data_IF_818443494486
#
_entry.id   IF_818443494486
#
_cell.length_a   1.000
_cell.length_b   1.000
_cell.length_c   1.000
_cell.angle_alpha   90.00
_cell.angle_beta   90.00
_cell.angle_gamma   90.00
#
_symmetry.space_group_name_H-M   'P 1'
#
loop_
_entity.id
_entity.type
_entity.pdbx_description
1 polymer ?
#
# COMPACT_ATOMS: atom_id res chain seq x y z
N UNK A 1 18.70 0.75 3.43
CA UNK A 1 18.84 -0.17 3.10
C UNK A 1 17.88 -0.52 1.88
N UNK A 2 17.64 -0.16 0.83
CA UNK A 2 16.36 -0.73 -0.03
C UNK A 2 16.11 -2.22 -0.58
N UNK A 3 14.55 -2.46 -0.87
CA UNK A 3 14.46 -3.46 -0.94
C UNK A 3 15.39 -3.69 -2.21
N UNK A 4 15.95 -4.78 -2.80
CA UNK A 4 16.01 -5.00 -4.25
C UNK A 4 14.99 -5.89 -4.79
N UNK A 5 13.81 -4.47 -5.31
CA UNK A 5 12.84 -5.74 -6.26
C UNK A 5 13.31 -5.51 -7.54
N UNK A 6 13.00 -6.75 -8.39
CA UNK A 6 13.18 -6.30 -10.06
C UNK A 6 12.37 -5.11 -10.53
N UNK A 7 12.96 -4.27 -11.77
CA UNK A 7 13.14 -3.72 -12.18
C UNK A 7 11.73 -4.02 -12.86
N UNK A 8 10.57 -3.16 -13.44
CA UNK A 8 9.61 -3.31 -14.21
C UNK A 8 9.19 -2.15 -14.97
N UNK A 9 9.25 -2.18 -16.26
CA UNK A 9 9.41 -1.35 -17.74
C UNK A 9 7.44 -0.62 -17.14
N UNK A 10 7.49 1.04 -17.51
CA UNK A 10 6.83 1.19 -17.14
C UNK A 10 5.53 0.43 -18.24
N UNK A 11 5.51 0.01 -19.08
CA UNK A 11 4.53 -1.19 -19.78
C UNK A 11 3.99 -2.16 -19.18
N UNK A 12 4.78 -2.81 -18.79
CA UNK A 12 4.42 -3.99 -17.66
C UNK A 12 3.65 -3.38 -16.20
N UNK A 13 4.19 -2.56 -15.87
CA UNK A 13 3.52 -1.85 -15.07
C UNK A 13 1.75 -1.68 -15.30
N UNK A 14 1.42 -0.81 -16.31
CA UNK A 14 0.39 -0.79 -17.27
C UNK A 14 -0.57 -1.56 -17.14
N UNK A 15 0.24 -3.02 -18.03
CA UNK A 15 -0.34 -4.20 -18.09
C UNK A 15 -0.65 -4.54 -17.13
N UNK A 16 0.02 -5.19 -15.92
CA UNK A 16 -0.32 -5.27 -14.21
C UNK A 16 -1.55 -4.73 -13.99
N UNK A 17 -1.83 -3.67 -13.88
CA UNK A 17 -2.95 -2.49 -13.68
C UNK A 17 -3.98 -2.97 -14.89
N UNK A 18 -4.00 -3.02 -16.13
CA UNK A 18 -5.08 -3.45 -16.71
C UNK A 18 -5.84 -4.63 -16.87
N UNK A 19 -4.78 -5.67 -16.06
CA UNK A 19 -4.96 -7.10 -15.93
C UNK A 19 -6.05 -6.93 -14.76
N UNK A 20 -5.62 -6.10 -13.69
CA UNK A 20 -6.47 -6.30 -12.49
C UNK A 20 -7.85 -5.64 -12.73
N UNK A 21 -7.65 -4.50 -13.38
CA UNK A 21 -8.65 -3.96 -13.93
C UNK A 21 -10.08 -4.88 -14.40
N UNK A 22 -9.46 -5.25 -15.05
CA UNK A 22 -10.17 -6.62 -16.17
C UNK A 22 -11.03 -7.60 -15.28
N UNK A 23 -9.70 -8.46 -14.54
CA UNK A 23 -10.19 -9.11 -13.59
C UNK A 23 -11.54 -9.64 -12.60
N UNK A 24 -11.24 -7.63 -12.51
CA UNK A 24 -12.24 -7.25 -10.99
C UNK A 24 -13.70 -6.47 -12.35
N UNK A 25 -13.27 -5.80 -13.07
CA UNK A 25 -14.73 -4.76 -13.87
C UNK A 25 -15.13 -5.66 -14.96
N UNK A 26 -14.37 -7.44 -15.38
CA UNK A 26 -14.71 -8.17 -16.68
C UNK A 26 -14.76 -6.80 -17.76
N UNK A 27 -15.54 -6.71 -18.35
CA UNK A 27 -15.22 -5.58 -19.66
C UNK A 27 -16.28 -4.33 -19.46
N UNK A 28 -15.66 -3.84 -17.98
CA UNK A 28 -16.24 -2.65 -17.66
C UNK A 28 -15.70 -1.32 -18.51
N UNK A 29 -15.74 -0.41 -19.44
CA UNK A 29 -15.97 0.70 -19.80
C UNK A 29 -14.92 1.81 -18.72
N UNK A 30 -13.61 1.71 -18.71
CA UNK A 30 -13.31 2.28 -17.67
C UNK A 30 -12.85 4.15 -17.81
N UNK A 31 -13.36 4.19 -18.91
CA UNK A 31 -13.05 5.19 -19.57
C UNK A 31 -14.06 6.62 -19.35
N UNK A 32 -15.18 6.10 -19.20
CA UNK A 32 -16.60 6.77 -19.21
C UNK A 32 -17.31 6.05 -17.71
N UNK A 33 -16.51 5.10 -16.61
CA UNK A 33 -17.34 4.73 -16.19
C UNK A 33 -17.32 5.86 -14.67
N UNK A 34 -17.36 5.93 -13.52
CA UNK A 34 -17.31 6.20 -12.33
C UNK A 34 -15.81 5.88 -11.92
N UNK A 35 -15.51 6.80 -11.10
CA UNK A 35 -13.86 6.01 -10.35
C UNK A 35 -13.80 5.01 -9.92
N UNK A 36 -12.65 4.41 -10.16
CA UNK A 36 -12.67 2.99 -9.85
C UNK A 36 -13.18 2.38 -8.52
N UNK A 37 -13.54 1.95 -8.34
CA UNK A 37 -13.81 1.22 -6.84
C UNK A 37 -12.41 0.48 -6.30
N UNK A 38 -11.65 1.10 -5.56
CA UNK A 38 -10.32 0.72 -5.33
C UNK A 38 -10.41 0.01 -3.76
N UNK A 39 -11.37 0.55 -2.93
CA UNK A 39 -11.59 -0.43 -1.54
C UNK A 39 -12.03 -1.71 -2.27
N UNK A 40 -13.09 -1.54 -2.97
CA UNK A 40 -13.55 -3.05 -3.79
C UNK A 40 -12.78 -4.08 -4.17
N UNK A 41 -11.99 -3.21 -4.91
CA UNK A 41 -11.04 -4.20 -5.26
C UNK A 41 -9.96 -4.90 -4.30
N UNK A 42 -9.61 -3.90 -3.31
CA UNK A 42 -8.28 -4.40 -2.36
C UNK A 42 -9.14 -5.48 -1.77
N UNK A 43 -10.57 -5.41 -1.21
CA UNK A 43 -11.00 -5.92 -0.38
C UNK A 43 -11.54 -7.29 -0.68
N UNK A 44 -12.75 -7.16 -2.16
CA UNK A 44 -13.30 -8.59 -2.61
C UNK A 44 -12.40 -8.79 -3.99
N UNK A 45 -11.51 -8.66 -4.39
CA UNK A 45 -10.99 -8.93 -5.69
C UNK A 45 -10.10 -9.82 -4.99
N UNK A 46 -8.88 -8.59 -4.41
CA UNK A 46 -7.52 -8.81 -3.54
C UNK A 46 -7.02 -9.62 -2.28
N UNK A 47 -8.70 -9.30 -1.54
CA UNK A 47 -8.81 -10.11 -0.30
C UNK A 47 -8.19 -9.92 0.82
N UNK A 48 -7.57 -8.54 0.60
CA UNK A 48 -6.74 -8.08 1.94
C UNK A 48 -7.81 -7.17 2.78
N UNK A 49 -6.98 -7.13 3.94
CA UNK A 49 -8.01 -6.05 5.20
C UNK A 49 -7.57 -4.77 5.06
N UNK A 50 -8.49 -4.25 5.07
CA UNK A 50 -8.17 -2.64 5.36
C UNK A 50 -8.40 -2.36 6.70
N UNK A 51 -7.83 -1.28 7.06
CA UNK A 51 -7.72 -0.65 8.58
C UNK A 51 -6.99 0.92 8.62
N UNK A 52 -7.59 1.38 9.49
CA UNK A 52 -6.67 2.80 9.45
C UNK A 52 -6.18 2.90 11.57
N UNK A 53 -5.13 3.27 10.96
CA UNK A 53 -4.37 3.46 12.47
C UNK A 53 -3.60 4.56 12.27
N UNK A 54 -2.75 5.21 13.69
CA UNK A 54 -2.03 5.93 13.61
C UNK A 54 -0.51 5.40 13.39
N UNK A 55 -0.10 5.45 12.10
CA UNK A 55 0.69 4.68 11.61
C UNK A 55 2.05 5.04 11.75
N UNK A 56 2.34 6.71 12.45
CA UNK A 56 3.55 7.02 13.01
C UNK A 56 4.07 6.53 14.46
N UNK A 57 2.34 6.44 15.38
CA UNK A 57 2.59 6.11 16.74
C UNK A 57 2.98 4.11 16.35
N UNK A 58 2.19 3.69 15.60
CA UNK A 58 2.49 2.23 15.49
C UNK A 58 3.84 1.72 14.80
N UNK A 59 4.15 2.85 13.96
CA UNK A 59 5.75 2.45 13.94
C UNK A 59 7.05 3.15 14.41
N UNK A 60 6.14 4.49 15.42
CA UNK A 60 7.34 4.85 16.07
C UNK A 60 8.49 5.87 15.30
N UNK A 61 7.59 6.33 14.59
CA UNK A 61 8.71 7.53 13.42
C UNK A 61 7.45 8.64 13.71
N UNK A 62 8.60 9.79 14.62
CA UNK A 62 7.92 11.14 15.06
C UNK A 62 7.76 12.32 13.75
N UNK A 63 5.83 12.65 14.32
CA UNK A 63 6.03 13.71 13.16
C UNK A 63 6.56 15.18 13.32
N UNK A 64 7.32 15.10 13.36
CA UNK A 64 8.57 16.47 13.64
C UNK A 64 8.80 17.40 11.72
N UNK A 65 8.31 16.58 10.90
CA UNK A 65 8.97 17.13 9.45
C UNK A 65 10.04 17.17 9.08
N UNK A 66 10.87 16.33 9.88
CA UNK A 66 11.97 15.59 9.15
C UNK A 66 12.34 14.78 8.43
N UNK A 67 11.12 13.62 8.97
CA UNK A 67 11.46 12.37 8.25
C UNK A 67 10.05 12.75 6.90
N UNK A 68 9.96 11.62 5.95
CA UNK A 68 9.12 11.71 5.24
C UNK A 68 7.18 11.64 5.99
N UNK A 69 6.26 11.61 6.07
CA UNK A 69 4.87 11.30 6.28
C UNK A 69 4.67 9.79 5.71
N UNK A 70 4.25 9.03 6.68
CA UNK A 70 3.80 7.81 6.83
C UNK A 70 2.33 7.38 6.23
N UNK A 71 1.88 7.39 5.42
CA UNK A 71 0.62 7.43 4.70
C UNK A 71 -0.32 6.27 4.57
N UNK A 72 0.58 4.93 4.05
CA UNK A 72 0.16 3.38 4.11
C UNK A 72 1.39 2.75 4.69
N UNK A 73 0.54 1.27 4.46
CA UNK A 73 2.01 0.56 4.75
C UNK A 73 0.95 -0.75 4.56
N UNK A 74 1.99 -1.99 3.81
CA UNK A 74 1.23 -3.27 3.64
C UNK A 74 1.92 -4.24 4.67
N UNK A 75 1.27 -4.76 5.35
CA UNK A 75 1.68 -5.95 5.91
C UNK A 75 1.18 -7.44 5.01
N UNK A 76 2.37 -7.27 4.55
CA UNK A 76 1.95 -9.08 3.03
C UNK A 76 1.54 -10.28 3.85
N UNK A 77 2.33 -10.58 4.57
CA UNK A 77 2.35 -12.09 5.59
C UNK A 77 1.05 -12.45 5.92
N UNK A 78 0.05 -10.95 6.16
CA UNK A 78 -1.18 -11.74 6.96
C UNK A 78 -2.14 -10.38 6.15
N UNK A 79 -1.62 -10.07 5.29
CA UNK A 79 -2.62 -9.69 3.95
C UNK A 79 -3.47 -8.40 4.97
N UNK A 80 -2.67 -7.25 5.07
CA UNK A 80 -2.93 -6.30 5.49
C UNK A 80 -3.02 -5.01 5.21
N UNK A 81 -3.55 -4.45 4.99
CA UNK A 81 -3.33 -2.69 4.08
C UNK A 81 -3.69 -1.44 5.87
N UNK A 82 -3.15 -0.91 6.15
CA UNK A 82 -3.29 0.10 7.10
C UNK A 82 -3.00 1.33 6.82
N UNK A 83 -4.24 2.04 6.24
CA UNK A 83 -3.73 3.98 6.15
C UNK A 83 -3.82 4.85 7.27
N UNK A 84 -3.08 5.86 7.20
CA UNK A 84 -2.92 6.67 8.37
C UNK A 84 -4.43 7.07 9.10
N UNK A 85 -4.65 7.51 10.15
CA UNK A 85 -5.75 7.81 10.38
C UNK A 85 -6.17 9.21 9.86
N UNK A 86 -5.28 10.04 9.61
CA UNK A 86 -5.55 11.51 8.74
C UNK A 86 -6.01 11.23 7.28
N UNK A 87 -5.88 10.09 7.03
CA UNK A 87 -6.20 10.01 5.73
C UNK A 87 -7.85 9.29 5.64
N UNK A 88 -8.47 9.11 6.79
CA UNK A 88 -9.84 8.75 6.93
C UNK A 88 -10.56 9.59 6.14
N UNK A 89 -11.55 9.19 5.05
CA UNK A 89 -12.37 9.44 4.21
C UNK A 89 -13.27 10.03 5.04
N UNK A 90 -14.09 9.20 6.31
CA UNK A 90 -14.77 9.81 7.06
C UNK A 90 -14.99 10.82 7.56
N UNK A 91 -13.17 11.21 8.23
CA UNK A 91 -13.50 12.17 9.47
C UNK A 91 -12.47 13.37 8.50
N UNK A 92 -11.96 12.91 7.56
CA UNK A 92 -11.29 13.80 6.23
C UNK A 92 -11.74 13.81 5.06
N UNK A 93 -12.94 13.93 4.52
CA UNK A 93 -13.30 13.90 2.90
C UNK A 93 -12.31 15.17 1.97
N UNK A 94 -12.03 15.74 2.70
CA UNK A 94 -11.54 16.74 1.61
C UNK A 94 -9.71 16.02 0.92
N UNK A 95 -9.71 15.23 1.58
CA UNK A 95 -8.03 14.44 1.39
C UNK A 95 -8.63 13.01 0.65
N UNK A 96 -9.60 12.25 0.48
CA UNK A 96 -10.28 11.37 -0.54
C UNK A 96 -9.47 11.23 -1.39
N UNK A 97 -8.59 12.37 -2.38
CA UNK A 97 -8.01 12.25 -3.28
C UNK A 97 -6.32 11.25 -3.20
N UNK A 98 -5.72 12.11 -1.74
CA UNK A 98 -5.28 11.19 -1.36
C UNK A 98 -5.22 10.19 -0.83
N UNK A 99 -6.33 9.69 -0.04
CA UNK A 99 -6.65 8.23 0.24
C UNK A 99 -6.61 7.36 -0.73
N UNK A 100 -7.32 7.56 -1.79
CA UNK A 100 -7.62 6.64 -3.00
C UNK A 100 -6.40 6.18 -3.54
N UNK A 101 -5.36 7.20 -3.92
CA UNK A 101 -3.85 7.16 -4.20
C UNK A 101 -3.63 6.26 -3.29
N UNK A 102 -3.18 6.55 -1.71
CA UNK A 102 -2.59 5.89 -1.19
C UNK A 102 -3.03 4.23 -1.40
N UNK A 103 -3.85 4.42 -1.23
CA UNK A 103 -4.39 3.05 -1.44
C UNK A 103 -3.91 1.83 -2.79
N UNK A 104 -3.95 2.61 -3.59
CA UNK A 104 -3.83 2.52 -5.27
C UNK A 104 -2.10 1.88 -5.07
N UNK A 105 -1.55 3.16 -4.09
CA UNK A 105 -0.13 2.62 -4.32
C UNK A 105 0.04 1.30 -3.72
N UNK A 106 -0.38 0.97 -2.07
CA UNK A 106 -0.18 -0.35 -1.21
C UNK A 106 -0.73 -1.51 -2.65
N UNK A 107 -2.40 -1.49 -2.87
CA UNK A 107 -2.45 -2.34 -3.99
C UNK A 107 -1.69 -2.83 -4.93
N UNK A 108 -0.39 -1.77 -5.40
CA UNK A 108 0.24 -1.67 -6.21
C UNK A 108 1.66 -2.60 -5.63
N UNK A 109 2.18 -1.93 -4.84
CA UNK A 109 2.89 -3.07 -3.73
C UNK A 109 2.67 -4.74 -3.81
N UNK A 110 1.25 -4.93 -3.58
CA UNK A 110 0.61 -6.48 -3.17
C UNK A 110 1.02 -6.95 -4.81
N UNK A 111 0.23 -6.36 -5.93
CA UNK A 111 0.22 -6.88 -6.95
C UNK A 111 1.86 -7.05 -7.30
N UNK A 112 2.99 -6.30 -7.30
CA UNK A 112 3.99 -6.37 -8.35
C UNK A 112 5.12 -6.72 -7.32
N UNK A 113 5.19 -7.10 -5.75
CA UNK A 113 5.76 -7.18 -5.04
C UNK A 113 6.01 -8.17 -4.03
N UNK A 114 4.79 -8.81 -3.86
CA UNK A 114 4.17 -9.37 -2.30
C UNK A 114 5.11 -10.70 -2.12
N UNK A 115 5.39 -11.43 -3.48
CA UNK A 115 6.44 -12.40 -3.32
C UNK A 115 7.88 -12.00 -2.77
N UNK A 116 8.15 -10.65 -3.47
CA UNK A 116 9.49 -10.11 -2.33
C UNK A 116 9.52 -10.16 -0.81
N UNK A 117 8.26 -9.40 -0.61
CA UNK A 117 7.95 -9.02 0.55
C UNK A 117 7.67 -9.51 1.79
N UNK A 118 7.27 -11.33 1.18
CA UNK A 118 6.63 -12.15 2.19
C UNK A 118 8.20 -12.88 2.17
N UNK A 119 9.10 -13.11 1.75
CA UNK A 119 10.48 -13.39 1.98
C UNK A 119 11.54 -13.15 3.25
N UNK A 120 11.60 -13.65 3.94
CA UNK A 120 11.94 -13.19 5.16
C UNK A 120 13.24 -12.66 5.74
N UNK A 121 13.96 -12.67 4.48
CA UNK A 121 15.47 -11.92 4.52
C UNK A 121 15.36 -10.64 3.52
N UNK A 122 13.88 -10.47 3.12
CA UNK A 122 13.64 -9.14 2.13
C UNK A 122 12.64 -8.46 3.35
N UNK A 123 12.08 -9.19 4.45
CA UNK A 123 11.08 -8.15 5.22
C UNK A 123 12.14 -7.69 6.36
N UNK A 124 12.78 -8.33 6.88
CA UNK A 124 13.96 -7.58 7.38
C UNK A 124 15.15 -6.23 6.37
N UNK A 125 15.47 -6.33 5.55
CA UNK A 125 15.67 -5.51 4.68
C UNK A 125 14.67 -4.90 4.67
N UNK A 126 13.32 -4.36 4.40
CA UNK A 126 12.26 -3.28 3.94
C UNK A 126 12.32 -2.52 5.23
N UNK A 127 12.93 -2.75 6.72
CA UNK A 127 12.77 -1.91 7.77
C UNK A 127 13.99 -0.91 8.02
N UNK A 128 13.68 0.32 8.36
CA UNK A 128 14.76 1.15 8.47
C UNK A 128 15.40 0.65 9.64
N UNK A 129 16.70 0.61 10.00
CA UNK A 129 17.01 0.23 10.70
C UNK A 129 16.61 0.28 12.44
N UNK A 130 16.59 1.03 13.08
CA UNK A 130 15.83 2.26 13.78
C UNK A 130 14.85 1.69 14.33
N UNK A 131 13.98 1.11 13.55
CA UNK A 131 12.47 0.42 13.23
C UNK A 131 12.67 -1.12 13.78
N UNK A 132 13.37 -2.13 13.57
CA UNK A 132 13.45 -3.43 13.78
C UNK A 132 12.78 -3.85 14.68
N UNK A 133 13.54 -3.18 15.92
CA UNK A 133 12.89 -3.60 17.13
C UNK A 133 11.45 -3.46 17.62
N UNK A 134 11.17 -2.42 17.05
CA UNK A 134 9.20 -2.30 17.35
C UNK A 134 8.48 -2.54 16.56
N UNK A 135 8.75 -2.82 15.05
CA UNK A 135 7.33 -3.53 14.41
C UNK A 135 7.18 -5.03 14.31
N UNK A 136 6.26 -5.79 13.98
CA UNK A 136 5.51 -6.87 14.44
C UNK A 136 6.52 -7.85 12.83
N UNK A 137 7.22 -8.99 12.67
CA UNK A 137 8.15 -9.30 11.56
C UNK A 137 6.81 -9.46 10.45
N UNK A 138 5.72 -9.21 10.47
CA UNK A 138 5.24 -9.41 9.40
C UNK A 138 4.47 -8.15 8.33
N UNK A 139 5.26 -7.06 9.05
CA UNK A 139 5.25 -5.79 8.27
C UNK A 139 5.95 -5.55 7.09
N UNK A 140 5.85 -5.37 6.09
CA UNK A 140 6.54 -5.72 4.95
C UNK A 140 7.37 -4.92 4.16
N UNK A 141 6.48 -3.56 4.01
CA UNK A 141 6.30 -2.18 3.99
C UNK A 141 5.84 -1.06 4.34
N UNK A 142 6.77 -0.29 4.38
CA UNK A 142 5.91 1.05 5.16
C UNK A 142 6.32 2.37 3.44
N UNK A 143 5.04 2.24 3.25
CA UNK A 143 5.08 3.76 1.92
C UNK A 143 5.33 5.54 2.61
N UNK A 144 6.08 6.01 2.46
CA UNK A 144 6.54 7.23 2.61
C UNK A 144 6.08 7.66 1.30
N UNK A 145 5.50 9.08 1.76
CA UNK A 145 5.44 10.14 0.51
C UNK A 145 6.73 10.36 0.23
N UNK A 146 6.90 10.52 -1.09
CA UNK A 146 7.98 10.86 -1.91
C UNK A 146 7.78 12.57 -1.80
#
# INVERSE_FOLDING_TARGET
MAIAVPFLSENEIRRSAALLLAEFGCLRDWTNAPPVPIEEVLEKHLKLKLDFDDLHGKLGIPRNGEEPEVLGALWAESAEVFIDESLDPDEHPEREGRYRFTLAHEIGHWCLHKDYLTSPAQQEAALPEHLSNHVPRAAARVSARA
#
